data_IF_386043526890
#
_entry.id   IF_386043526890
#
_cell.length_a   1.000
_cell.length_b   1.000
_cell.length_c   1.000
_cell.angle_alpha   90.00
_cell.angle_beta   90.00
_cell.angle_gamma   90.00
#
_symmetry.space_group_name_H-M   'P 1'
#
loop_
_entity.id
_entity.type
_entity.pdbx_description
1 polymer ?
#
# COMPACT_ATOMS: atom_id res chain seq x y z
N UNK A 1 7.67 -14.76 9.83
CA UNK A 1 8.62 -14.58 10.44
C UNK A 1 9.51 -16.04 10.59
N UNK A 2 8.66 -17.09 11.30
CA UNK A 2 9.40 -18.27 11.10
C UNK A 2 9.52 -19.10 9.86
N UNK A 3 8.77 -18.75 9.16
CA UNK A 3 9.00 -19.89 7.90
C UNK A 3 10.20 -19.13 7.10
N UNK A 4 10.22 -17.98 6.50
CA UNK A 4 11.46 -17.35 6.51
C UNK A 4 12.45 -17.08 7.10
N UNK A 5 12.52 -17.38 8.31
CA UNK A 5 14.11 -17.90 9.32
C UNK A 5 14.05 -19.10 9.22
N UNK A 6 13.50 -20.24 9.08
CA UNK A 6 13.51 -21.78 9.01
C UNK A 6 14.41 -21.80 7.28
N UNK A 7 13.68 -21.26 6.40
CA UNK A 7 14.03 -21.43 4.94
C UNK A 7 15.87 -20.60 4.99
N UNK A 8 16.10 -19.95 5.98
CA UNK A 8 17.44 -19.22 5.48
C UNK A 8 17.26 -18.23 5.44
N UNK A 9 16.46 -17.35 4.76
CA UNK A 9 15.96 -16.10 4.41
C UNK A 9 16.15 -14.47 5.19
N UNK A 10 16.42 -14.88 6.53
CA UNK A 10 16.42 -13.88 7.42
C UNK A 10 17.59 -13.99 8.38
N UNK A 11 18.90 -12.97 8.80
CA UNK A 11 19.67 -13.40 9.00
C UNK A 11 20.25 -12.28 10.47
N UNK A 12 20.20 -12.56 11.49
CA UNK A 12 20.62 -11.29 11.90
C UNK A 12 21.77 -10.77 12.51
N UNK A 13 22.67 -9.65 11.97
CA UNK A 13 24.02 -9.27 11.92
C UNK A 13 24.75 -8.93 13.52
N UNK A 14 25.66 -10.11 14.35
CA UNK A 14 26.59 -9.84 14.71
C UNK A 14 26.55 -8.43 15.29
N UNK A 15 27.48 -8.05 16.38
CA UNK A 15 28.04 -6.64 16.55
C UNK A 15 28.67 -6.40 15.70
N UNK A 16 29.89 -5.55 15.37
CA UNK A 16 31.05 -5.51 14.54
C UNK A 16 32.44 -6.04 15.12
N UNK A 17 32.35 -6.06 16.44
CA UNK A 17 33.49 -6.72 17.29
C UNK A 17 33.15 -8.24 17.51
N UNK A 18 32.32 -8.80 17.11
CA UNK A 18 31.79 -10.40 16.88
C UNK A 18 32.43 -10.57 15.24
N UNK A 19 32.29 -9.70 13.93
CA UNK A 19 32.39 -10.34 13.07
C UNK A 19 33.89 -10.20 12.57
N UNK A 20 33.76 -11.57 12.45
CA UNK A 20 35.32 -12.76 11.54
C UNK A 20 35.63 -12.08 10.36
N UNK A 21 34.97 -10.94 9.65
CA UNK A 21 35.21 -10.40 8.28
C UNK A 21 35.93 -8.90 8.19
N UNK A 22 36.89 -8.45 7.99
CA UNK A 22 37.51 -7.18 8.04
C UNK A 22 36.57 -6.17 6.96
N UNK A 23 35.77 -6.65 6.28
CA UNK A 23 35.00 -5.50 5.76
C UNK A 23 34.23 -4.74 6.06
N UNK A 24 33.60 -5.69 7.29
CA UNK A 24 32.48 -5.03 8.08
C UNK A 24 32.37 -3.86 9.44
N UNK A 25 33.75 -3.20 8.96
CA UNK A 25 33.90 -2.04 10.52
C UNK A 25 32.41 -0.73 10.39
N UNK A 26 31.57 -1.58 9.64
CA UNK A 26 30.52 -0.24 9.67
C UNK A 26 29.57 -0.73 11.28
N UNK A 27 29.86 -0.13 11.80
CA UNK A 27 28.32 -0.29 13.33
C UNK A 27 27.16 0.12 13.19
N UNK A 28 26.61 0.95 11.87
CA UNK A 28 25.44 0.91 11.58
C UNK A 28 24.61 -0.21 10.69
N UNK A 29 25.66 -1.27 10.85
CA UNK A 29 24.87 -2.97 11.04
C UNK A 29 24.83 -3.82 12.03
N UNK A 30 25.16 -3.42 13.44
CA UNK A 30 25.71 -3.45 14.26
C UNK A 30 23.84 -4.18 15.07
N UNK A 31 23.65 -5.44 14.62
CA UNK A 31 22.32 -5.80 15.17
C UNK A 31 21.35 -5.49 14.12
N UNK A 32 21.59 -5.56 12.35
CA UNK A 32 20.67 -5.25 11.37
C UNK A 32 20.19 -6.78 11.12
N UNK A 33 19.12 -6.96 10.70
CA UNK A 33 18.14 -7.63 10.50
C UNK A 33 18.76 -7.29 8.41
N UNK A 34 19.26 -9.29 8.22
CA UNK A 34 19.44 -9.15 6.85
C UNK A 34 18.79 -9.79 6.17
N UNK A 35 18.10 -9.24 4.93
CA UNK A 35 16.84 -10.11 4.03
C UNK A 35 17.64 -10.65 2.94
N UNK A 36 18.03 -11.69 2.79
CA UNK A 36 18.90 -12.82 1.80
C UNK A 36 17.74 -12.52 0.34
N UNK A 37 18.38 -12.29 -0.86
CA UNK A 37 17.75 -12.14 -1.87
C UNK A 37 18.10 -13.29 -2.41
N UNK A 38 16.78 -14.60 -2.95
CA UNK A 38 17.01 -15.61 -3.43
C UNK A 38 16.92 -15.66 -4.63
N UNK A 39 17.50 -16.19 -5.41
CA UNK A 39 17.46 -16.55 -7.33
C UNK A 39 16.27 -17.69 -7.32
N UNK A 40 14.65 -17.45 -7.64
CA UNK A 40 13.86 -18.47 -7.59
C UNK A 40 13.96 -19.88 -8.56
N UNK A 41 14.96 -19.64 -9.81
CA UNK A 41 15.51 -20.76 -10.48
C UNK A 41 16.05 -21.62 -9.83
N UNK A 42 17.50 -20.94 -8.76
CA UNK A 42 18.77 -22.11 -8.72
C UNK A 42 18.52 -21.84 -7.02
N UNK A 43 17.95 -20.92 -5.98
CA UNK A 43 17.91 -21.20 -4.88
C UNK A 43 19.31 -20.31 -4.04
N UNK A 44 20.32 -19.50 -5.00
CA UNK A 44 21.24 -18.98 -4.61
C UNK A 44 21.36 -17.88 -3.82
N UNK A 45 21.87 -17.55 -3.29
CA UNK A 45 21.78 -16.14 -2.94
C UNK A 45 22.43 -14.85 -3.11
N UNK A 46 21.82 -14.04 -4.17
CA UNK A 46 21.81 -13.30 -5.25
C UNK A 46 21.89 -11.58 -4.85
N UNK A 47 21.66 -11.73 -3.84
CA UNK A 47 21.86 -9.90 -2.42
C UNK A 47 20.80 -10.09 -1.87
N UNK A 48 20.98 -9.03 -0.94
CA UNK A 48 20.23 -8.64 0.57
C UNK A 48 20.25 -7.13 0.83
N UNK A 49 18.98 -7.32 1.24
CA UNK A 49 18.86 -5.98 2.07
C UNK A 49 18.84 -5.88 3.38
N UNK A 50 19.22 -5.06 3.76
CA UNK A 50 19.54 -4.93 5.24
C UNK A 50 18.59 -3.62 5.65
N UNK A 51 18.37 -3.71 7.33
CA UNK A 51 17.58 -3.29 8.21
C UNK A 51 17.93 -2.87 9.56
N UNK A 52 18.85 -1.54 10.10
CA UNK A 52 19.26 -1.29 11.06
C UNK A 52 17.95 -1.70 12.48
N UNK A 53 18.35 -1.93 13.39
CA UNK A 53 17.13 -2.42 14.39
C UNK A 53 17.64 -1.15 16.02
N UNK A 54 18.77 -0.28 15.53
CA UNK A 54 19.06 0.91 16.30
C UNK A 54 18.06 2.26 15.74
N UNK A 55 17.46 2.83 16.44
CA UNK A 55 16.45 4.36 15.90
C UNK A 55 16.98 5.12 15.95
N UNK A 56 17.80 5.85 15.62
CA UNK A 56 18.58 7.11 15.76
C UNK A 56 18.43 8.39 14.92
N UNK A 57 17.72 9.61 15.34
CA UNK A 57 17.12 10.01 14.07
C UNK A 57 18.26 11.45 13.84
N UNK A 58 19.19 11.61 14.90
CA UNK A 58 20.27 12.27 14.38
C UNK A 58 21.42 11.96 13.34
N UNK A 59 21.82 10.18 13.95
CA UNK A 59 22.37 9.63 12.42
C UNK A 59 22.08 9.16 10.98
N UNK A 60 20.06 8.91 11.46
CA UNK A 60 19.38 8.08 10.05
C UNK A 60 18.78 9.08 9.65
N UNK A 61 18.59 10.10 9.92
CA UNK A 61 17.79 11.46 9.26
C UNK A 61 16.67 10.90 9.80
N UNK A 62 15.49 11.33 8.45
CA UNK A 62 14.03 11.19 8.62
C UNK A 62 13.81 9.43 8.89
N UNK A 63 14.32 8.94 8.29
CA UNK A 63 14.38 7.47 8.60
C UNK A 63 14.27 6.87 10.10
N UNK A 64 15.25 6.89 10.87
CA UNK A 64 15.12 6.98 11.72
C UNK A 64 16.17 5.86 12.23
N UNK A 65 16.34 5.22 11.26
CA UNK A 65 17.12 3.77 11.15
C UNK A 65 18.35 3.71 9.65
N UNK A 66 19.51 3.02 9.74
CA UNK A 66 20.11 2.89 8.70
C UNK A 66 18.96 1.30 7.72
N UNK A 67 19.04 1.76 6.52
CA UNK A 67 18.89 1.16 5.38
C UNK A 67 20.41 0.91 4.25
N UNK A 68 19.70 -0.54 4.01
CA UNK A 68 21.24 -1.00 2.84
C UNK A 68 20.71 -2.12 1.79
N UNK A 69 21.16 -1.77 0.62
CA UNK A 69 21.50 -3.01 -0.13
C UNK A 69 22.66 -3.50 -0.54
N UNK A 70 22.91 -4.82 -0.69
CA UNK A 70 24.24 -4.33 -1.09
C UNK A 70 24.67 -3.99 -2.33
N UNK A 71 26.83 -3.80 -2.60
CA UNK A 71 26.36 -2.80 -3.80
C UNK A 71 26.37 -3.37 -4.95
N UNK A 72 26.63 -5.30 -5.27
CA UNK A 72 26.08 -5.15 -6.66
C UNK A 72 25.53 -6.63 -6.64
N UNK A 73 24.17 -6.66 -6.44
CA UNK A 73 22.76 -7.31 -6.18
C UNK A 73 22.20 -7.98 -7.77
N UNK A 74 21.94 -9.08 -8.22
CA UNK A 74 21.68 -9.24 -9.36
C UNK A 74 20.47 -8.43 -9.49
N UNK A 75 20.75 -7.63 -10.64
CA UNK A 75 19.25 -6.96 -11.29
C UNK A 75 18.00 -7.32 -10.66
N UNK A 76 17.37 -6.63 -10.85
CA UNK A 76 15.56 -7.20 -10.67
C UNK A 76 15.24 -8.36 -9.76
N UNK A 77 15.71 -8.44 -8.84
CA UNK A 77 15.68 -9.09 -7.64
C UNK A 77 15.38 -8.44 -6.38
N UNK A 78 14.88 -9.01 -5.51
CA UNK A 78 14.66 -8.60 -4.04
C UNK A 78 14.09 -10.28 -3.34
N UNK A 79 14.15 -9.97 -1.79
CA UNK A 79 13.59 -10.27 -0.97
C UNK A 79 12.57 -10.81 -1.22
N UNK A 80 11.90 -12.30 -1.47
CA UNK A 80 10.80 -12.64 -1.64
C UNK A 80 10.83 -14.23 -0.79
N UNK A 81 9.10 -14.44 -0.83
CA UNK A 81 8.66 -16.38 -0.19
C UNK A 81 7.77 -16.45 -1.17
N UNK A 82 7.81 -17.41 -1.86
CA UNK A 82 7.08 -18.26 -2.51
C UNK A 82 6.88 -19.87 -1.68
N UNK A 83 5.34 -19.67 -1.69
CA UNK A 83 4.84 -20.65 -0.91
C UNK A 83 3.51 -21.54 -1.93
N UNK A 84 3.74 -22.98 -2.51
CA UNK A 84 3.23 -23.37 -3.23
C UNK A 84 3.43 -22.82 -4.38
N UNK A 85 2.77 -23.31 -5.29
CA UNK A 85 2.77 -22.25 -6.80
C UNK A 85 2.50 -20.68 -7.15
N UNK A 86 2.84 -20.23 -8.02
CA UNK A 86 2.99 -18.65 -8.18
C UNK A 86 1.56 -18.33 -8.83
N UNK A 87 0.51 -18.89 -8.10
CA UNK A 87 -0.69 -18.28 -8.29
C UNK A 87 -0.98 -16.57 -8.43
N UNK A 88 -0.73 -16.25 -6.67
CA UNK A 88 -1.20 -15.42 -6.17
C UNK A 88 0.44 -14.41 -6.20
N UNK A 89 0.32 -13.35 -7.00
CA UNK A 89 1.70 -12.33 -6.90
C UNK A 89 1.71 -11.05 -5.87
N UNK A 90 2.43 -11.10 -4.88
CA UNK A 90 1.69 -9.47 -3.74
C UNK A 90 3.39 -9.01 -3.98
N UNK A 91 3.02 -7.80 -4.59
CA UNK A 91 4.71 -7.07 -4.87
C UNK A 91 4.48 -5.71 -3.69
N UNK A 92 5.43 -6.00 -2.74
CA UNK A 92 5.57 -4.65 -1.61
C UNK A 92 6.62 -3.75 -1.85
N UNK A 93 6.17 -2.79 -0.91
CA UNK A 93 7.44 -1.26 -0.82
C UNK A 93 8.90 -2.55 -0.15
N UNK A 94 8.34 -2.70 0.66
CA UNK A 94 10.06 -3.34 1.36
C UNK A 94 9.87 -4.62 2.21
N UNK A 95 10.77 -5.24 2.46
CA UNK A 95 11.07 -6.30 2.96
C UNK A 95 9.92 -6.78 4.18
N UNK A 96 10.02 -5.80 5.25
CA UNK A 96 9.38 -5.70 6.27
C UNK A 96 8.15 -5.62 6.12
N UNK A 97 7.14 -4.88 4.93
CA UNK A 97 5.69 -4.94 4.72
C UNK A 97 5.35 -6.11 4.27
N UNK A 98 6.34 -6.81 3.42
CA UNK A 98 6.13 -8.42 2.82
C UNK A 98 5.65 -9.34 4.35
N UNK A 99 6.72 -9.39 5.43
CA UNK A 99 6.59 -9.86 6.44
C UNK A 99 5.45 -9.67 7.35
N UNK A 100 5.17 -8.68 7.06
CA UNK A 100 3.94 -7.72 8.27
C UNK A 100 2.72 -8.57 7.71
N UNK A 101 2.59 -8.32 6.11
CA UNK A 101 1.35 -8.91 5.68
C UNK A 101 1.75 -9.89 5.56
N UNK A 102 2.68 -11.01 5.75
CA UNK A 102 2.54 -12.07 5.69
C UNK A 102 1.93 -12.87 7.16
N UNK A 103 2.63 -12.26 8.15
CA UNK A 103 2.21 -12.44 9.44
C UNK A 103 0.51 -12.18 9.26
N UNK A 104 0.03 -10.91 9.21
CA UNK A 104 -1.63 -11.10 9.24
C UNK A 104 -2.29 -12.15 8.62
N UNK A 105 -1.74 -12.26 7.26
CA UNK A 105 -2.41 -13.34 6.43
C UNK A 105 -1.86 -14.72 6.22
N UNK A 106 -1.69 -15.16 7.67
CA UNK A 106 -0.82 -16.53 7.21
C UNK A 106 -1.64 -17.51 6.91
N UNK A 107 -3.31 -17.85 7.43
CA UNK A 107 -3.94 -18.78 6.56
C UNK A 107 -4.17 -18.60 4.97
N UNK A 108 -3.94 -17.43 4.63
CA UNK A 108 -4.39 -17.00 3.39
C UNK A 108 -3.28 -17.13 2.22
N UNK A 109 -2.37 -17.89 2.60
CA UNK A 109 -0.69 -17.35 1.58
C UNK A 109 -0.49 -18.82 0.79
N UNK A 110 -1.72 -19.37 0.75
CA UNK A 110 -1.33 -20.70 -0.25
C UNK A 110 -1.57 -20.05 -1.81
N UNK A 111 -0.57 -20.61 -2.50
CA UNK A 111 -0.20 -20.73 -3.61
C UNK A 111 0.24 -19.16 -3.91
N UNK A 112 1.11 -18.68 -3.41
CA UNK A 112 1.54 -17.40 -3.06
C UNK A 112 3.03 -16.65 -3.58
N UNK A 113 3.61 -16.11 -4.31
CA UNK A 113 4.53 -15.43 -4.04
C UNK A 113 4.41 -13.90 -3.88
N UNK A 114 5.80 -13.52 -2.41
CA UNK A 114 5.43 -12.34 -1.91
C UNK A 114 6.63 -12.19 -2.78
N UNK A 115 6.84 -10.74 -2.67
CA UNK A 115 8.59 -10.02 -3.78
C UNK A 115 8.55 -8.56 -3.08
N UNK A 116 9.51 -8.51 -2.65
CA UNK A 116 9.56 -7.17 -2.41
C UNK A 116 10.54 -5.91 -3.16
N UNK A 117 10.09 -5.06 -3.51
CA UNK A 117 10.74 -4.26 -4.84
C UNK A 117 12.22 -3.41 -4.30
N UNK A 118 12.25 -2.92 -3.22
CA UNK A 118 12.91 -2.41 -2.03
C UNK A 118 12.70 -0.90 -2.38
N UNK A 119 11.83 -0.39 -2.62
CA UNK A 119 11.34 0.86 -3.29
C UNK A 119 10.03 0.52 -4.65
N UNK A 120 10.15 1.65 -4.81
CA UNK A 120 9.10 1.61 -6.34
C UNK A 120 9.71 1.16 -7.80
N UNK A 121 10.11 -0.23 -8.10
CA UNK A 121 10.63 -0.50 -9.25
C UNK A 121 10.24 -1.54 -9.81
N UNK A 122 9.28 -1.09 -11.30
CA UNK A 122 8.82 -1.93 -11.82
C UNK A 122 9.59 -3.10 -12.67
N UNK A 123 10.62 -2.88 -12.53
CA UNK A 123 11.43 -4.01 -13.36
C UNK A 123 11.83 -5.42 -12.33
N UNK A 124 11.43 -4.85 -11.02
CA UNK A 124 11.13 -6.36 -10.41
C UNK A 124 9.52 -7.11 -10.48
N UNK A 125 8.71 -6.10 -10.24
CA UNK A 125 7.59 -6.46 -10.91
C UNK A 125 7.39 -7.75 -12.69
N UNK A 126 8.00 -7.02 -13.19
CA UNK A 126 8.38 -7.72 -14.61
C UNK A 126 9.02 -8.86 -14.78
N UNK A 127 10.23 -8.82 -13.94
CA UNK A 127 11.11 -10.24 -13.66
C UNK A 127 10.63 -11.17 -13.35
N UNK A 128 9.19 -11.16 -12.09
CA UNK A 128 8.61 -12.12 -11.68
C UNK A 128 7.58 -12.53 -11.44
N UNK A 129 6.94 -11.56 -12.59
CA UNK A 129 5.84 -11.99 -13.22
C UNK A 129 6.27 -12.83 -14.46
N UNK A 130 7.31 -12.62 -15.25
CA UNK A 130 8.06 -13.41 -16.34
C UNK A 130 8.84 -14.91 -15.67
N UNK A 131 8.93 -14.98 -14.53
CA UNK A 131 9.19 -15.97 -13.49
C UNK A 131 8.23 -17.03 -13.23
N UNK A 132 7.07 -16.36 -12.86
CA UNK A 132 5.94 -16.87 -12.68
C UNK A 132 5.19 -17.81 -13.94
N UNK A 133 5.24 -16.85 -15.19
CA UNK A 133 4.57 -17.42 -16.41
C UNK A 133 5.64 -18.70 -16.66
N UNK A 134 6.45 -18.82 -16.45
CA UNK A 134 7.80 -19.58 -17.13
C UNK A 134 7.64 -20.47 -16.36
N UNK A 135 7.32 -20.79 -14.70
CA UNK A 135 7.00 -22.07 -13.87
C UNK A 135 6.02 -22.89 -14.33
N UNK A 136 4.56 -21.90 -14.38
CA UNK A 136 2.92 -21.54 -14.65
C UNK A 136 2.73 -22.48 -16.13
N UNK A 137 3.61 -22.21 -16.78
CA UNK A 137 3.46 -22.84 -18.50
C UNK A 137 3.31 -23.95 -18.42
N UNK A 138 3.78 -24.80 -17.47
CA UNK A 138 4.13 -26.78 -17.94
C UNK A 138 2.48 -26.81 -17.24
N UNK A 139 2.13 -26.03 -16.86
CA UNK A 139 0.22 -26.25 -16.34
C UNK A 139 -0.46 -25.50 -16.85
N UNK A 140 -0.24 -24.60 -18.10
CA UNK A 140 -0.80 -23.71 -19.15
C UNK A 140 -1.75 -22.87 -18.59
N UNK A 141 -1.03 -22.30 -17.27
CA UNK A 141 -1.94 -21.63 -16.54
C UNK A 141 -1.39 -19.93 -16.53
N UNK A 142 -2.16 -18.85 -16.00
CA UNK A 142 -1.06 -17.45 -15.45
C UNK A 142 -1.76 -17.40 -14.74
N UNK A 143 -0.99 -16.81 -13.61
CA UNK A 143 -0.96 -15.79 -12.59
C UNK A 143 -2.90 -15.41 -12.48
N UNK A 144 -3.15 -15.72 -11.65
CA UNK A 144 -4.50 -15.72 -10.99
C UNK A 144 -4.70 -13.92 -10.93
N UNK A 145 -3.75 -13.94 -9.40
CA UNK A 145 -3.86 -12.49 -8.83
C UNK A 145 -2.76 -11.74 -9.50
N UNK A 146 -2.11 -10.32 -9.28
CA UNK A 146 -1.20 -9.73 -9.25
C UNK A 146 -1.18 -8.47 -8.73
N UNK A 147 -0.78 -8.57 -6.98
CA UNK A 147 -1.37 -7.26 -6.50
C UNK A 147 -0.17 -6.41 -6.37
N UNK A 148 -0.27 -5.13 -5.84
CA UNK A 148 0.65 -4.05 -6.13
C UNK A 148 0.34 -3.73 -4.51
N UNK A 149 1.23 -3.78 -3.47
CA UNK A 149 1.32 -3.81 -1.65
C UNK A 149 2.24 -2.94 -1.62
N UNK A 150 2.07 -0.99 -2.44
CA UNK A 150 3.42 -0.49 -2.34
C UNK A 150 2.06 0.53 -0.54
N UNK A 151 2.84 1.26 0.01
CA UNK A 151 2.26 2.19 0.73
C UNK A 151 0.98 3.04 0.57
N UNK A 152 0.27 3.31 1.86
CA UNK A 152 -0.64 4.24 1.71
C UNK A 152 -0.43 5.47 1.47
N UNK A 153 0.51 6.00 0.59
CA UNK A 153 0.65 7.55 0.60
C UNK A 153 0.92 7.77 -0.75
N UNK A 154 0.70 9.11 -1.31
CA UNK A 154 1.00 9.73 -2.65
C UNK A 154 2.04 8.78 -3.46
N UNK A 155 3.47 8.53 -3.07
CA UNK A 155 3.99 8.45 -4.15
C UNK A 155 3.91 6.14 -4.42
N UNK A 156 3.04 5.25 -3.21
CA UNK A 156 2.47 4.52 -3.54
C UNK A 156 1.43 4.59 -4.38
N UNK A 157 0.97 5.70 -4.15
CA UNK A 157 -0.66 5.37 -5.02
C UNK A 157 -0.02 5.68 -6.75
N UNK A 158 0.66 6.38 -6.70
CA UNK A 158 0.84 6.92 -8.13
C UNK A 158 1.52 5.30 -8.78
N UNK A 159 2.68 4.98 -8.35
CA UNK A 159 2.93 3.98 -8.69
C UNK A 159 1.94 3.21 -8.80
N UNK A 160 1.14 2.55 -8.08
CA UNK A 160 0.15 1.38 -8.26
C UNK A 160 -0.29 2.10 -9.46
N UNK A 161 -0.99 3.61 -9.70
CA UNK A 161 -1.48 3.82 -11.10
C UNK A 161 -1.03 3.46 -12.42
N UNK A 162 0.55 4.02 -11.96
CA UNK A 162 1.17 3.79 -13.40
C UNK A 162 1.51 2.19 -13.69
N UNK A 163 1.12 1.58 -12.97
CA UNK A 163 1.15 -0.40 -13.04
C UNK A 163 0.04 -0.56 -13.46
N UNK A 164 -1.50 -0.01 -12.63
CA UNK A 164 -2.47 -0.54 -13.45
C UNK A 164 -2.54 -0.26 -15.34
N UNK A 165 -2.16 0.60 -15.26
CA UNK A 165 -2.02 1.57 -16.42
C UNK A 165 -1.34 0.36 -17.69
N UNK A 166 0.09 0.14 -17.47
CA UNK A 166 0.95 -0.65 -18.07
C UNK A 166 0.40 -2.21 -18.15
N UNK A 167 -0.41 -2.45 -17.09
CA UNK A 167 -1.07 -3.68 -17.32
C UNK A 167 0.05 -5.17 -17.57
N UNK A 168 -0.48 -6.05 -17.46
CA UNK A 168 0.35 -7.18 -17.91
C UNK A 168 -0.74 -8.12 -19.14
N UNK A 169 0.35 -8.45 -20.37
CA UNK A 169 -0.03 -9.14 -21.12
C UNK A 169 -0.05 -10.74 -21.10
N UNK A 170 -1.53 -11.37 -20.92
CA UNK A 170 -1.59 -13.02 -20.55
C UNK A 170 -1.45 -13.49 -21.92
N UNK A 171 0.31 -14.25 -22.37
CA UNK A 171 0.48 -15.31 -23.46
C UNK A 171 0.38 -15.86 -23.81
N UNK A 172 -1.47 -16.81 -23.01
CA UNK A 172 -1.93 -17.48 -23.51
C UNK A 172 -3.28 -16.87 -24.00
N UNK A 173 -3.58 -16.02 -23.85
CA UNK A 173 -4.96 -15.05 -23.81
C UNK A 173 -4.82 -14.22 -24.56
N UNK A 174 -3.76 -13.51 -24.61
CA UNK A 174 -3.49 -12.35 -25.17
C UNK A 174 -4.31 -11.29 -24.94
N UNK A 175 -4.94 -11.32 -23.31
CA UNK A 175 -5.52 -10.14 -22.61
C UNK A 175 -4.97 -9.53 -21.80
N UNK A 176 -4.74 -8.23 -21.80
CA UNK A 176 -3.87 -7.00 -20.63
C UNK A 176 -5.51 -7.48 -19.66
N UNK A 177 -4.46 -8.12 -18.81
CA UNK A 177 -4.80 -7.96 -17.15
C UNK A 177 -4.24 -6.70 -16.47
N UNK A 178 -5.01 -6.30 -15.71
CA UNK A 178 -4.58 -5.19 -14.51
C UNK A 178 -4.08 -5.74 -13.27
N UNK A 179 -3.32 -4.64 -12.71
CA UNK A 179 -2.88 -5.24 -11.75
C UNK A 179 -3.90 -4.77 -10.39
N UNK A 180 -3.96 -5.61 -9.42
CA UNK A 180 -5.19 -5.44 -8.45
C UNK A 180 -4.75 -4.87 -7.24
N UNK A 181 -5.37 -4.27 -6.56
CA UNK A 181 -5.04 -3.42 -4.96
C UNK A 181 -4.82 -3.97 -4.05
N UNK A 182 -3.44 -3.95 -3.64
CA UNK A 182 -3.00 -4.54 -2.63
C UNK A 182 -2.76 -3.20 -1.19
N UNK A 183 -2.98 -1.81 -1.31
CA UNK A 183 -2.56 -1.10 -0.53
C UNK A 183 -2.86 -1.31 1.08
N UNK A 184 -2.49 -1.27 2.08
CA UNK A 184 -2.71 -1.71 3.28
C UNK A 184 -3.90 0.10 3.99
N UNK A 185 -5.03 -0.44 4.34
CA UNK A 185 -5.92 0.23 4.88
C UNK A 185 -6.40 1.35 3.88
N UNK A 186 -6.69 1.03 2.86
CA UNK A 186 -6.93 2.24 1.83
C UNK A 186 -8.72 2.81 1.95
N UNK A 187 -9.19 2.08 2.60
CA UNK A 187 -10.52 2.57 2.07
C UNK A 187 -11.10 3.22 3.99
N UNK A 188 -9.88 3.25 4.66
CA UNK A 188 -9.89 3.80 6.07
C UNK A 188 -9.80 5.46 5.93
N UNK A 189 -10.45 6.14 6.70
CA UNK A 189 -10.94 7.59 6.51
C UNK A 189 -10.16 8.20 7.93
N UNK A 190 -9.99 9.46 8.13
CA UNK A 190 -9.60 10.17 9.44
C UNK A 190 -11.19 10.48 10.05
N UNK A 191 -11.54 10.26 11.41
CA UNK A 191 -12.19 10.37 11.85
C UNK A 191 -12.64 11.94 12.02
N UNK A 192 -11.75 12.93 11.87
CA UNK A 192 -12.18 14.15 12.24
C UNK A 192 -12.27 15.13 10.95
N UNK A 193 -13.14 14.19 9.51
CA UNK A 193 -13.83 14.22 8.30
C UNK A 193 -14.66 14.10 8.63
N UNK A 194 -15.08 12.94 9.32
CA UNK A 194 -17.09 12.53 9.55
C UNK A 194 -17.63 13.59 9.33
N UNK A 195 -17.37 14.72 10.08
CA UNK A 195 -18.54 15.80 10.51
C UNK A 195 -18.77 16.74 9.39
N UNK A 196 -17.28 16.83 8.39
CA UNK A 196 -17.43 17.68 7.56
C UNK A 196 -18.16 17.11 6.41
N UNK A 197 -17.82 16.14 6.20
CA UNK A 197 -18.36 15.26 4.85
C UNK A 197 -20.23 15.02 5.30
N UNK A 198 -20.49 14.99 6.09
CA UNK A 198 -21.96 14.60 6.53
C UNK A 198 -22.43 16.28 6.34
N UNK A 199 -22.70 17.03 6.85
CA UNK A 199 -22.82 18.37 6.59
C UNK A 199 -22.59 18.49 5.95
N UNK A 200 -22.54 18.83 4.83
CA UNK A 200 -22.03 19.69 3.24
C UNK A 200 -23.12 18.51 2.86
N UNK A 201 -22.74 16.87 2.86
CA UNK A 201 -23.48 15.99 1.92
C UNK A 201 -25.02 16.56 2.54
N UNK A 202 -25.57 16.72 3.42
CA UNK A 202 -26.65 17.01 4.34
C UNK A 202 -27.13 18.66 3.30
N UNK A 203 -26.18 19.53 3.54
CA UNK A 203 -26.45 20.86 2.98
C UNK A 203 -27.08 20.79 1.71
N UNK A 204 -25.99 20.09 0.80
CA UNK A 204 -25.96 20.19 -0.55
C UNK A 204 -26.44 18.63 -1.37
N UNK A 205 -27.66 18.08 -0.65
CA UNK A 205 -28.43 16.78 -0.92
C UNK A 205 -27.61 16.21 -1.70
N UNK A 206 -25.96 15.36 -1.16
CA UNK A 206 -25.16 14.15 -2.18
C UNK A 206 -25.36 13.28 -0.97
N UNK A 207 -24.43 12.73 -1.61
CA UNK A 207 -23.97 11.34 -0.76
C UNK A 207 -22.77 11.72 -0.23
N UNK A 208 -22.00 11.74 1.12
CA UNK A 208 -20.56 11.68 1.89
C UNK A 208 -19.98 10.28 0.79
N UNK A 209 -20.48 9.76 0.53
CA UNK A 209 -19.69 8.70 -0.10
C UNK A 209 -18.71 9.01 -1.38
N UNK A 210 -19.23 9.71 -1.68
CA UNK A 210 -19.24 10.36 -2.91
C UNK A 210 -18.32 11.88 -2.85
N UNK A 211 -18.39 12.39 -2.32
CA UNK A 211 -17.26 13.59 -1.47
C UNK A 211 -16.23 12.64 -1.40
N UNK A 212 -16.39 11.80 -0.56
CA UNK A 212 -14.87 10.92 -0.12
C UNK A 212 -14.53 10.36 -0.82
N UNK A 213 -15.03 9.74 -1.83
CA UNK A 213 -14.36 9.19 -3.19
C UNK A 213 -13.65 9.69 -4.11
N UNK A 214 -14.29 10.75 -4.56
CA UNK A 214 -13.48 12.05 -4.79
C UNK A 214 -12.41 12.48 -4.08
N UNK A 215 -12.21 13.19 -2.79
CA UNK A 215 -10.95 13.25 -1.95
C UNK A 215 -9.92 12.54 -2.03
N UNK A 216 -10.24 11.20 -1.97
CA UNK A 216 -9.56 9.93 -1.96
C UNK A 216 -9.17 9.30 -3.15
N UNK A 217 -9.44 10.06 -4.71
CA UNK A 217 -8.87 10.15 -5.77
C UNK A 217 -8.13 10.80 -6.41
N UNK A 218 -8.06 12.20 -5.08
CA UNK A 218 -7.47 13.06 -6.05
C UNK A 218 -6.14 13.39 -4.86
N UNK A 219 -6.56 13.27 -3.68
CA UNK A 219 -5.38 13.53 -2.77
C UNK A 219 -5.27 12.45 -1.68
N UNK A 220 -5.46 11.05 -1.90
CA UNK A 220 -5.49 10.37 -0.86
C UNK A 220 -6.04 11.14 0.45
N UNK A 221 -7.19 11.64 0.40
CA UNK A 221 -7.56 12.36 1.82
C UNK A 221 -6.73 13.05 2.53
N UNK A 222 -5.38 13.55 1.89
CA UNK A 222 -4.42 14.26 2.52
C UNK A 222 -5.07 16.24 2.34
N UNK A 223 -4.68 16.66 3.67
CA UNK A 223 -5.51 18.59 3.55
C UNK A 223 -4.31 19.18 2.90
N UNK A 224 -3.64 18.42 1.95
CA UNK A 224 -2.25 19.40 1.14
C UNK A 224 -3.04 19.11 -0.51
N UNK A 225 -2.62 20.61 -0.82
CA UNK A 225 -3.16 20.66 -2.37
C UNK A 225 -2.50 19.31 -3.67
N UNK A 226 -1.87 18.60 -3.06
CA UNK A 226 -0.82 17.84 -3.88
C UNK A 226 -1.80 16.44 -4.56
N UNK A 227 -1.64 16.61 -5.69
CA UNK A 227 -2.49 15.64 -6.50
C UNK A 227 -1.65 14.12 -6.35
N UNK A 228 -2.91 13.09 -6.29
CA UNK A 228 -2.08 11.94 -6.35
C UNK A 228 -2.44 11.05 -7.94
N UNK A 229 -1.67 11.68 -8.45
CA UNK A 229 -1.84 11.06 -10.00
C UNK A 229 -0.60 11.27 -10.83
N UNK A 230 -0.15 10.51 -11.52
CA UNK A 230 0.59 10.78 -12.72
C UNK A 230 0.49 11.90 -13.66
N UNK A 231 -0.53 11.88 -14.28
CA UNK A 231 -1.52 12.92 -15.14
C UNK A 231 -1.55 14.04 -14.40
N UNK A 232 -1.74 15.03 -15.17
CA UNK A 232 -2.34 16.59 -14.86
C UNK A 232 -4.06 16.16 -14.91
N UNK A 233 -4.70 16.63 -14.14
CA UNK A 233 -5.90 16.95 -14.12
C UNK A 233 -6.32 18.53 -13.13
N UNK A 234 -7.07 19.00 -13.74
CA UNK A 234 -7.92 20.06 -12.89
C UNK A 234 -8.80 19.17 -11.73
N UNK A 235 -8.21 19.58 -10.81
CA UNK A 235 -9.26 18.67 -9.81
C UNK A 235 -9.43 19.55 -8.24
N UNK A 236 -10.34 19.20 -7.41
CA UNK A 236 -10.72 20.65 -6.27
C UNK A 236 -9.94 20.42 -5.49
N UNK A 237 -9.70 19.24 -4.90
CA UNK A 237 -8.85 18.94 -3.47
C UNK A 237 -7.41 19.44 -3.97
N UNK A 238 -6.79 18.90 -5.19
CA UNK A 238 -5.58 18.89 -5.25
C UNK A 238 -5.09 19.70 -6.64
N UNK A 239 -3.71 19.56 -7.11
CA UNK A 239 -3.19 20.46 -8.75
C UNK A 239 -1.85 19.57 -8.42
N UNK A 240 -1.21 19.54 -9.49
CA UNK A 240 -0.15 19.26 -9.81
C UNK A 240 0.59 20.48 -9.78
N UNK A 241 1.71 20.36 -8.86
CA UNK A 241 2.58 20.98 -8.43
C UNK A 241 3.76 20.90 -9.17
N UNK A 242 3.91 22.46 -9.39
CA UNK A 242 5.32 22.29 -10.10
C UNK A 242 6.58 22.33 -9.44
N UNK A 243 7.90 22.03 -10.27
CA UNK A 243 8.91 22.11 -9.32
C UNK A 243 9.31 22.93 -8.67
N UNK A 244 9.75 22.65 -7.19
CA UNK A 244 9.40 24.12 -6.51
C UNK A 244 9.02 24.75 -5.70
N UNK A 245 7.02 24.39 -6.38
CA UNK A 245 6.26 25.72 -5.58
C UNK A 245 5.99 24.66 -4.41
N UNK A 246 5.46 25.55 -3.55
CA UNK A 246 5.11 24.49 -2.14
C UNK A 246 4.21 24.51 -2.17
N UNK A 247 3.76 23.47 -0.79
CA UNK A 247 2.83 22.47 -0.65
C UNK A 247 1.84 23.63 0.17
N UNK A 248 0.24 23.67 -0.24
CA UNK A 248 -0.42 24.31 0.64
C UNK A 248 -1.70 23.42 0.92
N UNK A 249 -2.04 24.30 2.88
CA UNK A 249 -3.26 23.43 3.04
C UNK A 249 -4.32 23.82 2.32
N UNK A 250 -5.36 22.82 2.43
CA UNK A 250 -6.47 23.41 1.43
C UNK A 250 -7.48 23.28 3.02
N UNK A 251 -8.62 24.09 2.81
CA UNK A 251 -10.21 24.10 3.68
C UNK A 251 -10.96 22.91 3.32
N UNK A 252 -10.58 22.13 4.26
CA UNK A 252 -11.41 20.61 3.76
C UNK A 252 -13.30 20.89 3.50
N UNK A 253 -13.68 22.31 4.45
CA UNK A 253 -15.15 22.32 3.99
C UNK A 253 -15.69 23.08 2.96
N UNK A 254 -14.98 23.98 2.70
CA UNK A 254 -14.58 24.91 1.04
C UNK A 254 -14.45 23.80 -0.03
N UNK A 255 -13.74 22.68 0.17
CA UNK A 255 -13.01 21.78 -0.63
C UNK A 255 -14.64 20.84 -1.33
N UNK A 256 -15.05 20.34 -0.25
CA UNK A 256 -16.28 19.40 -0.21
C UNK A 256 -17.38 20.37 -0.73
N UNK A 257 -17.41 21.65 -0.20
CA UNK A 257 -18.56 22.04 -0.99
C UNK A 257 -18.97 22.16 -2.56
N UNK A 258 -17.38 22.67 -2.73
CA UNK A 258 -17.23 22.64 -4.70
C UNK A 258 -17.88 21.61 -4.87
N UNK A 259 -16.63 20.51 -4.67
CA UNK A 259 -16.96 18.85 -4.93
C UNK A 259 -18.59 18.62 -4.85
N UNK A 260 -19.32 18.66 -4.11
CA UNK A 260 -20.66 18.49 -4.12
C UNK A 260 -21.58 19.26 -4.68
N UNK A 261 -21.08 20.26 -5.13
CA UNK A 261 -21.76 21.15 -6.15
C UNK A 261 -21.93 20.68 -7.37
N UNK A 262 -20.50 20.29 -8.18
CA UNK A 262 -20.01 19.71 -8.80
C UNK A 262 -20.80 18.21 -9.81
N UNK A 263 -20.70 17.42 -8.14
CA UNK A 263 -21.02 16.18 -8.03
C UNK A 263 -22.59 16.44 -8.44
N UNK A 264 -23.27 16.91 -7.99
CA UNK A 264 -24.89 17.45 -8.15
C UNK A 264 -25.57 17.74 -9.73
N UNK A 265 -24.57 18.12 -10.29
CA UNK A 265 -24.64 18.29 -11.79
C UNK A 265 -24.42 17.08 -12.13
N UNK A 266 -23.61 15.84 -11.52
CA UNK A 266 -23.69 14.72 -12.28
C UNK A 266 -24.51 13.83 -11.66
N UNK A 267 -25.36 13.96 -10.76
CA UNK A 267 -26.44 12.99 -10.31
C UNK A 267 -26.92 12.65 -11.68
N UNK A 268 -27.07 10.65 -10.69
CA UNK A 268 -28.23 9.75 -11.65
C UNK A 268 -29.50 10.11 -11.61
N UNK A 269 -30.62 9.93 -12.84
CA UNK A 269 -32.01 9.27 -12.09
C UNK A 269 -31.93 8.36 -10.64
N UNK A 270 -30.95 7.12 -10.63
CA UNK A 270 -31.27 6.36 -9.47
C UNK A 270 -30.20 6.98 -8.29
N UNK A 271 -30.28 8.32 -8.06
CA UNK A 271 -29.34 8.86 -7.61
C UNK A 271 -27.78 8.82 -7.19
N UNK A 272 -27.43 7.78 -8.19
CA UNK A 272 -25.81 7.44 -8.30
C UNK A 272 -24.92 8.82 -9.23
N UNK A 273 -24.30 8.55 -8.97
CA UNK A 273 -23.13 10.19 -9.41
C UNK A 273 -22.47 9.24 -11.26
N UNK A 274 -22.49 10.04 -12.18
CA UNK A 274 -21.40 9.88 -13.17
C UNK A 274 -20.39 10.44 -13.25
N UNK A 275 -19.00 10.11 -13.03
CA UNK A 275 -17.57 10.34 -12.52
C UNK A 275 -17.16 10.40 -14.37
N UNK A 276 -17.01 10.07 -15.24
CA UNK A 276 -17.03 10.64 -16.37
C UNK A 276 -17.42 11.75 -16.97
N UNK A 277 -18.72 12.22 -16.40
CA UNK A 277 -19.00 13.43 -17.02
C UNK A 277 -18.09 14.18 -15.45
N UNK A 278 -18.06 13.73 -14.43
CA UNK A 278 -17.15 14.90 -13.60
C UNK A 278 -15.93 15.22 -13.99
N UNK A 279 -15.07 14.42 -14.37
CA UNK A 279 -13.86 14.42 -14.82
C UNK A 279 -13.56 14.74 -15.81
N UNK A 280 -14.56 14.61 -17.02
CA UNK A 280 -14.31 14.97 -18.68
C UNK A 280 -14.36 16.63 -18.59
N UNK A 281 -14.86 17.27 -18.05
CA UNK A 281 -14.68 18.76 -17.73
C UNK A 281 -13.58 19.40 -17.04
N UNK A 282 -12.93 18.01 -16.15
CA UNK A 282 -11.50 18.86 -15.37
C UNK A 282 -10.49 18.48 -16.74
N UNK A 283 -10.28 16.67 -17.61
CA UNK A 283 -9.24 16.95 -18.10
C UNK A 283 -9.07 17.70 -19.02
N UNK A 284 -7.20 17.78 -19.00
CA UNK A 284 -6.91 18.70 -20.50
C UNK A 284 -7.32 18.38 -21.50
N UNK A 285 -7.48 18.53 -22.42
CA UNK A 285 -7.85 17.95 -24.23
C UNK A 285 -6.59 16.95 -24.15
N UNK A 286 -5.40 17.64 -23.73
CA UNK A 286 -4.10 17.00 -24.10
C UNK A 286 -3.73 15.29 -23.19
N UNK A 287 -5.09 15.24 -22.35
CA UNK A 287 -4.78 13.73 -21.59
C UNK A 287 -5.91 13.45 -21.25
N UNK A 288 -6.99 12.90 -22.13
CA UNK A 288 -8.09 12.43 -22.27
C UNK A 288 -7.97 11.69 -20.99
N UNK A 289 -6.95 10.49 -21.48
CA UNK A 289 -6.89 9.14 -20.50
C UNK A 289 -6.66 9.26 -18.77
N UNK A 290 -5.96 10.41 -18.50
CA UNK A 290 -6.04 10.63 -17.14
C UNK A 290 -7.62 11.00 -16.29
N UNK A 291 -8.36 11.57 -17.12
CA UNK A 291 -10.17 12.12 -17.13
C UNK A 291 -10.65 10.60 -16.80
N UNK A 292 -10.01 9.51 -17.81
CA UNK A 292 -10.75 8.17 -17.44
C UNK A 292 -10.48 7.78 -16.44
N UNK A 293 -8.89 7.43 -15.83
CA UNK A 293 -8.37 6.92 -15.05
C UNK A 293 -8.75 7.46 -13.63
N UNK A 294 -8.89 9.03 -13.54
CA UNK A 294 -9.69 9.49 -12.25
C UNK A 294 -11.04 9.00 -12.14
N UNK A 295 -12.35 9.10 -13.09
CA UNK A 295 -13.08 8.50 -13.30
C UNK A 295 -13.79 6.97 -13.02
N UNK A 296 -12.52 6.34 -13.17
CA UNK A 296 -12.56 4.45 -12.63
C UNK A 296 -12.19 4.88 -11.09
N UNK A 297 -11.05 5.36 -10.67
CA UNK A 297 -10.82 5.48 -9.21
C UNK A 297 -11.58 6.10 -8.35
N UNK A 298 -12.67 6.79 -8.73
CA UNK A 298 -13.66 7.42 -7.85
C UNK A 298 -14.60 6.39 -8.05
N UNK A 299 -15.25 6.03 -9.22
CA UNK A 299 -16.38 5.01 -9.12
C UNK A 299 -16.07 3.56 -8.22
N UNK A 300 -14.72 3.20 -7.99
CA UNK A 300 -14.13 2.14 -7.54
C UNK A 300 -14.20 2.43 -6.12
N UNK A 301 -13.69 4.04 -5.24
CA UNK A 301 -13.70 4.12 -3.75
C UNK A 301 -15.11 4.80 -3.56
N UNK A 302 -16.05 4.96 -3.99
CA UNK A 302 -17.54 5.34 -4.06
C UNK A 302 -18.22 3.91 -4.23
N UNK A 303 -18.39 2.68 -4.74
CA UNK A 303 -18.66 1.45 -4.02
C UNK A 303 -17.98 0.74 -3.59
N UNK A 304 -16.83 0.79 -2.98
CA UNK A 304 -16.27 0.48 -1.77
C UNK A 304 -16.50 1.11 -0.36
N UNK A 305 -16.51 2.25 -0.79
CA UNK A 305 -17.30 3.15 -0.43
C UNK A 305 -18.83 2.89 0.43
N UNK A 306 -19.34 2.79 -0.35
CA UNK A 306 -20.97 2.25 -0.41
C UNK A 306 -21.19 0.74 0.32
N UNK A 307 -20.17 0.07 0.15
CA UNK A 307 -20.12 -1.40 0.53
C UNK A 307 -19.47 -1.41 1.95
N UNK A 308 -18.68 -0.80 2.15
CA UNK A 308 -17.64 -1.00 3.50
C UNK A 308 -18.94 -0.04 4.48
N UNK A 309 -19.09 -0.10 5.35
CA UNK A 309 -19.10 0.94 6.68
C UNK A 309 -17.71 1.97 6.67
N UNK A 310 -17.67 2.88 6.11
CA UNK A 310 -17.04 4.10 6.11
C UNK A 310 -15.74 3.76 7.91
N UNK A 311 -14.46 3.12 7.63
CA UNK A 311 -13.82 2.64 8.87
C UNK A 311 -13.17 4.08 9.22
N UNK A 312 -13.94 4.87 10.14
CA UNK A 312 -13.60 6.26 10.35
C UNK A 312 -12.43 6.07 11.56
N UNK A 313 -11.30 5.88 11.49
CA UNK A 313 -10.15 5.97 12.44
C UNK A 313 -9.71 6.54 13.04
N UNK A 314 -9.06 7.41 14.22
CA UNK A 314 -8.10 8.10 14.53
C UNK A 314 -6.76 8.54 13.81
N UNK A 315 -6.53 7.23 13.41
CA UNK A 315 -5.10 7.42 12.82
C UNK A 315 -5.20 5.93 11.40
N UNK A 316 -4.94 6.59 9.71
CA UNK A 316 -5.07 5.76 9.20
C UNK A 316 -3.24 5.24 8.97
N UNK A 317 -3.31 3.67 9.03
CA UNK A 317 -1.77 3.09 9.29
C UNK A 317 -1.18 3.25 7.41
N UNK A 318 0.10 3.81 7.76
CA UNK A 318 0.33 3.90 6.55
C UNK A 318 1.32 2.96 5.45
N UNK A 319 1.76 1.51 5.95
CA UNK A 319 2.03 0.84 5.64
C UNK A 319 1.29 -0.87 6.65
N UNK A 320 1.90 -1.90 6.13
CA UNK A 320 1.65 -3.22 6.52
C UNK A 320 2.44 -3.36 7.80
N UNK A 321 3.23 -2.70 8.01
CA UNK A 321 4.07 -2.96 9.56
C UNK A 321 3.77 -2.30 10.43
N UNK A 322 2.94 -1.16 10.00
CA UNK A 322 1.87 -0.25 11.18
C UNK A 322 1.00 -1.22 11.37
N UNK A 323 0.07 -1.76 10.39
CA UNK A 323 -0.62 -2.26 10.56
C UNK A 323 -0.26 -3.52 11.83
N UNK A 324 0.56 -3.92 11.78
CA UNK A 324 0.61 -5.30 11.98
C UNK A 324 1.06 -4.79 13.40
N UNK A 325 1.22 -3.81 13.86
CA UNK A 325 2.30 -2.86 15.01
C UNK A 325 0.60 -2.97 15.61
N UNK A 326 -0.27 -2.34 15.09
CA UNK A 326 -1.49 -2.05 15.72
C UNK A 326 -2.19 -3.02 15.85
N UNK A 327 -2.44 -4.19 15.02
CA UNK A 327 -2.92 -5.33 15.49
C UNK A 327 -2.57 -6.10 16.69
N UNK A 328 -1.28 -6.00 16.51
CA UNK A 328 -0.31 -6.82 17.86
C UNK A 328 -0.33 -6.06 19.46
N UNK A 329 -0.88 -4.56 19.44
CA UNK A 329 -1.71 -3.74 20.22
C UNK A 329 -2.90 -4.02 20.83
N UNK A 330 -3.73 -4.17 20.14
CA UNK A 330 -4.97 -4.53 20.13
C UNK A 330 -5.18 -5.84 20.33
N UNK A 331 -4.55 -6.96 20.13
CA UNK A 331 -4.18 -7.97 20.83
C UNK A 331 -4.12 -8.07 22.30
N UNK A 332 -3.19 -7.74 22.62
CA UNK A 332 -2.67 -7.26 24.26
C UNK A 332 -3.66 -6.42 24.61
N UNK A 333 -4.72 -5.59 24.52
CA UNK A 333 -5.53 -4.79 24.91
C UNK A 333 -6.60 -5.93 25.64
N UNK A 334 -6.69 -6.33 24.33
CA UNK A 334 -8.06 -7.66 24.42
C UNK A 334 -7.82 -8.66 25.29
N UNK A 335 -6.21 -8.55 25.58
CA UNK A 335 -6.14 -10.23 26.47
C UNK A 335 -5.92 -9.59 27.86
N UNK A 336 -5.35 -8.59 27.83
CA UNK A 336 -6.07 -7.26 29.55
C UNK A 336 -7.29 -7.63 29.79
N UNK A 337 -7.86 -6.86 28.97
CA UNK A 337 -9.17 -6.78 29.20
C UNK A 337 -10.27 -8.47 29.76
N UNK A 338 -10.07 -9.17 29.00
CA UNK A 338 -10.31 -10.77 28.97
C UNK A 338 -9.78 -11.04 30.99
N UNK A 339 -8.81 -10.77 30.82
CA UNK A 339 -7.82 -11.48 32.25
C UNK A 339 -8.54 -10.59 33.47
N UNK A 340 -9.08 -9.40 32.91
CA UNK A 340 -9.49 -8.22 34.06
C UNK A 340 -11.06 -8.56 34.19
N UNK A 341 -11.27 -8.57 33.62
CA UNK A 341 -12.70 -9.58 33.64
C UNK A 341 -13.05 -11.01 34.04
N UNK A 342 -12.29 -11.61 33.74
CA UNK A 342 -12.18 -13.08 34.72
C UNK A 342 -11.15 -12.72 36.38
N UNK A 343 -10.76 -11.89 36.60
CA UNK A 343 -10.96 -11.55 37.57
C UNK A 343 -11.73 -10.90 38.91
N UNK A 344 -12.39 -9.87 37.84
CA UNK A 344 -13.86 -9.59 38.33
C UNK A 344 -14.79 -10.65 38.80
N UNK A 345 -15.15 -11.50 37.72
CA UNK A 345 -16.03 -12.27 37.84
C UNK A 345 -15.60 -13.38 38.99
N UNK A 346 -14.61 -13.73 39.07
CA UNK A 346 -14.11 -14.20 40.32
C UNK A 346 -14.53 -14.15 41.77
N UNK A 347 -14.44 -12.66 41.91
CA UNK A 347 -14.48 -11.78 43.07
C UNK A 347 -16.09 -11.63 43.34
N UNK A 348 -16.63 -11.22 42.13
CA UNK A 348 -18.58 -11.63 42.63
C UNK A 348 -19.01 -12.77 42.58
N UNK A 349 -18.31 -13.79 42.66
CA UNK A 349 -18.68 -15.47 42.83
C UNK A 349 -18.44 -15.89 44.47
N UNK A 350 -16.95 -15.02 44.86
CA UNK A 350 -16.54 -15.23 46.15
C UNK A 350 -17.51 -14.10 47.04
N UNK A 351 -18.29 -12.99 46.86
CA UNK A 351 -18.95 -12.68 47.60
C UNK A 351 -20.47 -13.04 47.93
#
# INVERSE_FOLDING_TARGET
IDYAEKEGLIAELKPKHERQNFLVGDDRLDHAVAFLWKDPQTGETVGASYQGTIVDFNRFGKRGTYKHIDKNPTPNHGFNLKIGDPKHLKFFESSIDLLSYAALNREKLQDAWLVSMDGLKHHVISHYVEESISELRRKQTFPQSIEICVDNDRAGHIFYEKEQMKGIVDPFTNKKIRCERGIPNDWQVPKEYKATYEAVAKEMSVEPEAIMAIHKTETNLQLTNQLVSAHDVQSTFGKMLAKGEPVETIDLKEACTTVAKELKVCERADGTYNFDRFYSRKANIKDVNAGILLSYKAEQYYKGYKKHEHEFVPEVKKDWNDQLKHEIQQQEIRKQKRAMLFQQGRQQERE
#
